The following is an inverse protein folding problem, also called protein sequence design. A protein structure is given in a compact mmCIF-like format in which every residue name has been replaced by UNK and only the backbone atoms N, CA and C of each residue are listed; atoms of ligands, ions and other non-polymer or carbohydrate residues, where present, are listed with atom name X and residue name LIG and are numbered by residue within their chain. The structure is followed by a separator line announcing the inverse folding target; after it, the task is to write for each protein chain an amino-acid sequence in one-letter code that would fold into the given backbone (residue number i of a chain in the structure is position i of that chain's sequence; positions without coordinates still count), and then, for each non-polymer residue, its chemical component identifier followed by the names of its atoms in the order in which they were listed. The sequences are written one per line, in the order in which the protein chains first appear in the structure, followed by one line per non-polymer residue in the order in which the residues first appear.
data_IF_408449312313
#
_entry.id   IF_408449312313
#
_cell.length_a   1.000
_cell.length_b   1.000
_cell.length_c   1.000
_cell.angle_alpha   90.00
_cell.angle_beta   90.00
_cell.angle_gamma   90.00
#
_symmetry.space_group_name_H-M   'P 1'
#
loop_
_entity.id
_entity.type
_entity.pdbx_description
1 polymer ?
#
# COMPACT_ATOMS: atom_id res chain seq x y z
N UNK A 1 11.50 0.87 8.29
CA UNK A 1 10.35 0.67 6.90
C UNK A 1 10.92 2.45 6.65
N UNK A 2 11.09 2.38 5.44
CA UNK A 2 11.52 3.80 4.85
C UNK A 2 10.26 4.54 5.21
N UNK A 3 9.08 4.44 5.02
CA UNK A 3 7.97 5.03 5.17
C UNK A 3 8.17 5.97 6.22
N UNK A 4 8.13 5.01 7.48
CA UNK A 4 8.05 5.16 8.80
C UNK A 4 9.29 6.66 9.06
N UNK A 5 10.28 6.80 8.22
CA UNK A 5 11.11 7.36 8.18
C UNK A 5 11.21 8.99 7.77
N UNK A 6 10.39 8.64 6.18
CA UNK A 6 9.66 10.02 5.84
C UNK A 6 8.78 10.94 6.32
N UNK A 7 7.69 9.57 6.88
CA UNK A 7 6.72 10.71 7.78
C UNK A 7 6.97 11.00 8.71
N UNK A 8 8.23 10.89 9.58
CA UNK A 8 8.80 11.10 10.87
C UNK A 8 9.93 12.77 10.54
N UNK A 9 10.75 12.18 9.60
CA UNK A 9 11.66 13.75 9.13
C UNK A 9 10.56 15.02 8.81
N UNK A 10 9.57 14.72 7.65
CA UNK A 10 9.21 15.52 6.58
C UNK A 10 7.64 16.18 7.14
N UNK A 11 6.98 15.74 8.44
CA UNK A 11 6.32 15.56 8.74
C UNK A 11 5.77 17.28 9.32
N UNK A 12 6.45 17.49 9.98
CA UNK A 12 7.13 18.62 10.67
C UNK A 12 6.74 20.08 9.63
N UNK A 13 7.82 19.67 8.83
CA UNK A 13 7.65 20.79 7.53
C UNK A 13 6.21 20.62 6.77
N UNK A 14 5.53 20.09 6.70
CA UNK A 14 3.86 19.42 5.60
C UNK A 14 2.66 20.40 7.06
N UNK A 15 3.27 20.02 7.92
CA UNK A 15 2.19 20.62 8.86
C UNK A 15 2.38 22.11 9.01
N UNK A 16 3.37 22.99 8.85
CA UNK A 16 3.49 24.07 8.35
C UNK A 16 3.65 24.79 7.39
N UNK A 17 3.35 23.98 6.02
CA UNK A 17 2.67 24.55 5.30
C UNK A 17 1.50 25.00 4.87
N UNK A 18 1.36 26.78 4.94
CA UNK A 18 -0.01 27.22 4.95
C UNK A 18 -0.73 26.75 3.66
N UNK A 19 -0.07 26.50 2.77
CA UNK A 19 -0.98 25.99 1.62
C UNK A 19 -1.75 25.19 1.62
N UNK A 20 -1.03 23.93 2.69
CA UNK A 20 -1.52 22.35 3.00
C UNK A 20 -0.35 21.62 2.35
N UNK A 21 -0.52 20.42 2.30
CA UNK A 21 0.27 19.35 1.89
C UNK A 21 -0.43 17.70 1.55
N UNK A 22 0.42 17.24 1.00
CA UNK A 22 -0.13 16.02 0.77
C UNK A 22 0.92 14.42 0.86
N UNK A 23 0.74 13.59 1.86
CA UNK A 23 1.39 12.39 1.57
C UNK A 23 0.66 11.50 1.15
N UNK A 24 1.55 10.70 0.27
CA UNK A 24 1.11 9.13 -0.78
C UNK A 24 2.38 8.66 -0.48
N UNK A 25 1.70 7.31 -0.40
CA UNK A 25 2.82 5.91 0.33
C UNK A 25 2.08 5.18 0.00
N UNK A 26 3.12 4.52 -1.08
CA UNK A 26 2.92 3.32 -1.90
C UNK A 26 2.38 1.49 -1.08
N UNK A 27 1.43 1.78 -1.05
CA UNK A 27 1.31 0.17 -0.41
C UNK A 27 1.33 -0.91 -1.30
N UNK A 28 0.35 -1.96 -1.73
CA UNK A 28 0.21 -2.65 -2.60
C UNK A 28 -1.28 -3.50 -2.35
N UNK A 29 -1.92 -3.68 -3.68
CA UNK A 29 -3.11 -4.80 -3.72
C UNK A 29 -2.92 -6.26 -2.55
N UNK A 30 -1.42 -6.19 -2.80
CA UNK A 30 -1.40 -7.41 -1.69
C UNK A 30 -1.62 -7.67 -0.59
N UNK A 31 -2.12 -6.17 0.07
CA UNK A 31 -2.44 -6.19 1.62
C UNK A 31 -3.62 -7.45 1.54
N UNK A 32 -4.45 -7.82 0.53
CA UNK A 32 -5.67 -8.45 0.46
C UNK A 32 -5.36 -9.55 -0.02
N UNK A 33 -3.94 -10.03 -0.33
CA UNK A 33 -3.89 -11.21 -1.09
C UNK A 33 -2.47 -12.08 -0.42
N UNK A 34 -2.90 -13.20 0.13
CA UNK A 34 -1.57 -13.73 1.39
C UNK A 34 -1.20 -14.94 0.17
N UNK A 35 -0.91 -14.68 -0.99
CA UNK A 35 0.06 -15.77 -1.69
C UNK A 35 1.25 -16.16 -0.72
N UNK A 36 1.27 -17.54 -1.01
CA UNK A 36 2.54 -18.13 -0.60
C UNK A 36 4.11 -17.61 -0.89
N UNK A 37 4.71 -17.06 -0.19
CA UNK A 37 6.29 -16.59 -0.47
C UNK A 37 6.05 -15.10 0.14
N UNK A 38 5.18 -14.60 -0.22
CA UNK A 38 5.12 -12.95 0.09
C UNK A 38 4.97 -12.37 1.60
N UNK A 39 5.03 -13.32 2.24
CA UNK A 39 4.94 -12.89 3.54
C UNK A 39 5.73 -11.77 4.24
N UNK A 40 6.97 -11.22 4.18
CA UNK A 40 7.60 -10.07 4.26
C UNK A 40 7.05 -8.99 3.52
N UNK A 41 6.78 -9.02 2.14
CA UNK A 41 5.97 -8.38 1.20
C UNK A 41 5.01 -7.71 1.64
N UNK A 42 4.13 -8.56 2.08
CA UNK A 42 2.86 -8.31 2.63
C UNK A 42 2.55 -7.92 3.96
N UNK A 43 3.33 -8.04 4.55
CA UNK A 43 3.26 -7.68 5.89
C UNK A 43 4.12 -5.93 6.44
N UNK A 44 4.65 -5.51 5.40
CA UNK A 44 5.46 -4.38 5.14
C UNK A 44 4.16 -3.62 4.85
N UNK A 45 3.85 -4.13 3.63
CA UNK A 45 2.44 -3.58 2.79
C UNK A 45 1.25 -2.87 3.40
N UNK A 46 1.01 -4.26 4.44
CA UNK A 46 -0.29 -4.02 5.63
C UNK A 46 0.26 -2.72 6.28
N UNK A 47 1.52 -2.73 6.99
CA UNK A 47 2.09 -1.84 7.85
C UNK A 47 1.90 -0.59 7.37
N UNK A 48 2.39 -0.49 6.28
CA UNK A 48 2.30 1.05 5.29
C UNK A 48 0.58 1.14 5.21
N UNK A 49 0.04 0.93 4.97
CA UNK A 49 -1.59 1.18 5.24
C UNK A 49 -1.93 1.72 6.37
N UNK A 50 -1.61 0.71 7.26
CA UNK A 50 -1.99 0.88 8.85
C UNK A 50 -1.54 2.66 9.18
N UNK A 51 -0.19 2.58 9.15
CA UNK A 51 0.75 3.78 9.43
C UNK A 51 -0.05 5.12 8.65
N UNK A 52 -0.27 4.67 7.14
CA UNK A 52 -0.60 6.21 6.49
C UNK A 52 -2.22 6.27 6.94
N UNK A 53 -3.27 5.12 7.39
CA UNK A 53 -4.23 5.91 8.08
C UNK A 53 -4.57 6.57 9.06
N UNK A 54 -3.78 5.97 10.06
CA UNK A 54 -3.59 6.44 10.93
C UNK A 54 -2.91 8.14 11.54
N UNK A 55 -1.80 8.31 10.37
CA UNK A 55 -1.42 9.72 10.16
C UNK A 55 -2.78 10.44 9.69
N UNK A 56 -3.54 9.76 8.86
CA UNK A 56 -4.14 10.82 8.60
C UNK A 56 -5.35 11.02 9.25
N UNK A 57 -5.83 9.88 10.03
CA UNK A 57 -6.63 10.30 11.34
C UNK A 57 -6.64 11.40 12.25
N UNK A 58 -4.71 11.11 12.73
CA UNK A 58 -4.22 12.23 13.61
C UNK A 58 -3.80 13.09 13.24
N UNK A 59 -3.70 13.23 11.92
CA UNK A 59 -3.91 15.17 10.79
C UNK A 59 -5.14 15.61 10.67
N UNK A 60 -6.14 15.02 11.03
CA UNK A 60 -7.70 15.53 10.91
C UNK A 60 -8.23 15.49 12.19
N UNK A 61 -7.48 15.16 13.71
CA UNK A 61 -7.99 15.13 14.51
C UNK A 61 -6.89 16.31 15.27
N UNK A 62 -5.86 16.73 15.08
CA UNK A 62 -4.89 17.92 15.07
C UNK A 62 -5.47 19.34 14.38
N UNK A 63 -6.43 18.87 13.11
CA UNK A 63 -6.71 20.50 12.92
C UNK A 63 -5.98 20.69 11.37
N UNK A 64 -4.57 19.45 11.20
CA UNK A 64 -3.72 20.00 10.32
C UNK A 64 -3.81 20.01 8.61
N UNK A 65 -3.75 20.79 8.25
CA UNK A 65 -3.99 20.82 6.66
C UNK A 65 -3.44 19.81 5.70
N UNK A 66 -2.91 18.50 6.46
CA UNK A 66 -2.01 17.81 5.09
C UNK A 66 -2.69 16.27 5.47
N UNK A 67 -3.33 16.02 3.94
CA UNK A 67 -3.84 15.11 3.12
C UNK A 67 -2.52 13.55 3.31
N UNK A 68 -3.37 12.53 3.30
CA UNK A 68 -2.95 11.22 3.02
C UNK A 68 -3.53 10.22 2.19
N UNK A 69 -2.77 10.02 1.10
CA UNK A 69 -3.40 8.79 0.42
C UNK A 69 -2.68 7.55 0.52
N UNK A 70 -2.87 6.35 0.53
CA UNK A 70 -2.47 5.15 0.13
C UNK A 70 -2.63 4.74 -1.28
N UNK A 71 -1.39 4.58 -1.50
CA UNK A 71 -1.76 3.51 -3.16
C UNK A 71 -1.32 2.36 -3.26
N UNK A 72 -2.62 1.43 -3.58
CA UNK A 72 -2.74 0.16 -3.99
C UNK A 72 -2.55 -0.51 -5.60
N UNK A 73 -1.25 -0.51 -5.47
CA UNK A 73 -0.85 -1.05 -7.03
C UNK A 73 -1.19 -2.65 -7.01
N UNK A 74 -1.87 -2.78 -7.65
CA UNK A 74 -1.57 -4.35 -8.76
C UNK A 74 0.15 -4.34 -9.27
N UNK A 75 -0.27 -5.42 -10.76
CA UNK A 75 0.39 -5.10 -11.59
C UNK A 75 1.30 -3.99 -12.29
N UNK A 76 2.24 -3.64 -12.09
CA UNK A 76 2.73 -1.90 -13.05
C UNK A 76 4.05 -2.37 -13.47
N UNK A 77 4.01 -2.19 -14.62
CA UNK A 77 4.94 -2.54 -15.42
C UNK A 77 6.76 -1.67 -14.81
N UNK A 78 6.75 -2.25 -14.10
CA UNK A 78 8.28 -1.41 -12.96
C UNK A 78 9.67 -2.45 -13.01
N UNK A 79 10.74 -2.12 -12.87
CA UNK A 79 12.02 -3.01 -12.66
C UNK A 79 11.84 -3.47 -10.81
N UNK A 80 10.75 -3.61 -10.46
CA UNK A 80 10.12 -4.27 -8.85
C UNK A 80 10.80 -5.51 -9.02
N UNK A 81 10.31 -6.38 -10.49
CA UNK A 81 11.02 -7.56 -10.69
C UNK A 81 12.56 -8.25 -10.22
N UNK A 82 13.11 -7.05 -10.69
CA UNK A 82 14.47 -6.99 -9.98
C UNK A 82 15.49 -6.63 -8.58
N UNK A 83 13.93 -6.32 -7.79
CA UNK A 83 14.50 -6.08 -6.92
C UNK A 83 15.72 -6.02 -5.83
N UNK A 84 16.19 -7.34 -5.88
CA UNK A 84 17.31 -7.96 -5.22
C UNK A 84 18.84 -6.91 -6.05
N UNK A 85 18.87 -6.48 -6.73
CA UNK A 85 19.49 -5.37 -6.99
C UNK A 85 19.92 -4.08 -6.43
N UNK A 86 18.57 -3.93 -5.92
CA UNK A 86 18.74 -2.91 -4.65
C UNK A 86 19.14 -3.64 -3.29
N UNK A 87 19.32 -4.74 -2.85
CA UNK A 87 19.60 -5.00 -1.43
C UNK A 87 20.89 -4.64 -1.11
N UNK A 88 21.01 -3.72 0.48
CA UNK A 88 21.93 -3.53 1.26
C UNK A 88 23.02 -4.56 0.91
N UNK A 89 24.17 -4.54 0.75
CA UNK A 89 25.56 -5.37 1.01
C UNK A 89 25.00 -6.15 2.33
N UNK A 90 25.66 -7.45 2.77
CA UNK A 90 25.26 -8.01 4.05
C UNK A 90 23.77 -7.93 4.67
N UNK A 91 22.58 -7.88 3.83
CA UNK A 91 21.59 -7.86 4.24
C UNK A 91 20.88 -9.02 4.02
N UNK A 92 21.11 -10.41 3.85
CA UNK A 92 20.47 -11.62 3.78
C UNK A 92 19.83 -12.11 4.79
N UNK A 93 18.36 -12.06 4.61
CA UNK A 93 17.78 -12.66 5.86
C UNK A 93 17.33 -14.34 5.79
N UNK A 94 16.84 -14.92 7.09
CA UNK A 94 16.38 -16.52 6.89
C UNK A 94 15.20 -16.97 6.34
N UNK A 95 14.52 -15.57 5.43
CA UNK A 95 13.61 -16.01 4.70
C UNK A 95 13.62 -15.99 3.22
N UNK A 96 13.78 -16.74 2.37
CA UNK A 96 13.52 -17.31 1.18
C UNK A 96 12.99 -16.12 0.29
N UNK A 97 14.20 -15.54 -0.46
CA UNK A 97 14.33 -14.75 -1.73
C UNK A 97 13.59 -15.12 -2.76
N UNK A 98 12.30 -14.37 -2.75
CA UNK A 98 11.14 -14.61 -3.95
C UNK A 98 10.87 -13.50 -5.29
N UNK A 99 10.49 -14.39 -6.14
CA UNK A 99 10.54 -13.10 -7.15
C UNK A 99 9.02 -13.22 -7.45
N UNK A 100 8.85 -12.31 -7.36
CA UNK A 100 7.50 -11.85 -7.48
C UNK A 100 6.57 -11.46 -9.19
N UNK A 101 7.97 -11.11 -10.06
CA UNK A 101 7.24 -11.02 -11.22
C UNK A 101 6.83 -12.49 -12.36
N UNK A 102 7.86 -13.95 -11.16
CA UNK A 102 7.76 -15.51 -11.68
C UNK A 102 6.03 -15.66 -11.58
N UNK A 103 5.42 -14.82 -10.86
CA UNK A 103 3.83 -15.45 -10.66
C UNK A 103 2.60 -14.34 -10.89
N UNK A 104 3.12 -13.07 -11.48
CA UNK A 104 2.02 -12.24 -12.09
C UNK A 104 2.03 -12.66 -13.94
N UNK A 105 1.83 -13.69 -14.59
CA UNK A 105 2.32 -14.51 -15.77
C UNK A 105 1.23 -14.00 -16.73
N UNK A 106 0.04 -13.21 -16.51
CA UNK A 106 -1.25 -12.53 -17.44
C UNK A 106 -0.45 -10.90 -17.44
N UNK A 107 -0.17 -11.06 -19.03
CA UNK A 107 0.46 -9.84 -19.34
C UNK A 107 -0.79 -8.63 -19.25
N UNK A 108 -1.80 -8.58 -19.83
CA UNK A 108 -3.18 -8.21 -19.46
C UNK A 108 -3.43 -7.19 -17.89
N UNK A 109 -2.98 -8.37 -17.13
CA UNK A 109 -2.83 -7.43 -15.60
C UNK A 109 -1.54 -6.02 -15.25
N UNK A 110 -1.13 -5.78 -16.00
CA UNK A 110 -0.15 -5.24 -15.75
C UNK A 110 -0.10 -4.22 -16.84
N UNK A 111 -0.76 -2.97 -15.80
CA UNK A 111 -0.80 -0.91 -16.24
C UNK A 111 0.56 -0.62 -16.04
N UNK A 112 0.60 0.30 -17.01
CA UNK A 112 1.96 1.32 -17.15
C UNK A 112 2.07 2.14 -15.93
N UNK A 113 2.97 2.56 -15.23
CA UNK A 113 3.20 3.86 -14.78
C UNK A 113 2.77 4.78 -14.54
N UNK A 114 2.40 5.17 -15.38
CA UNK A 114 1.72 6.56 -16.01
C UNK A 114 0.12 6.46 -15.77
N UNK A 115 -0.51 5.34 -15.57
CA UNK A 115 -1.64 4.84 -15.25
C UNK A 115 -2.19 4.76 -13.46
N UNK A 116 -0.60 4.21 -13.13
CA UNK A 116 -0.58 4.70 -11.35
C UNK A 116 -0.36 5.66 -10.86
N UNK A 117 -0.19 7.15 -11.82
CA UNK A 117 0.33 8.18 -11.60
C UNK A 117 -0.89 9.34 -11.49
N UNK A 118 -1.97 8.86 -12.85
CA UNK A 118 -3.13 9.07 -12.76
C UNK A 118 -4.11 8.84 -11.84
N UNK A 119 -4.24 7.54 -11.10
CA UNK A 119 -4.83 7.05 -10.27
C UNK A 119 -4.62 8.15 -8.94
N UNK A 120 -3.13 8.32 -8.88
CA UNK A 120 -2.74 9.17 -7.76
C UNK A 120 -3.34 10.22 -7.40
N UNK A 121 -3.11 11.20 -9.11
CA UNK A 121 -3.56 12.06 -8.96
C UNK A 121 -5.05 12.79 -9.11
N UNK A 122 -6.03 11.58 -9.54
CA UNK A 122 -7.52 11.67 -8.82
C UNK A 122 -7.87 11.34 -7.32
N UNK A 123 -7.10 10.82 -6.97
CA UNK A 123 -7.38 10.47 -5.58
C UNK A 123 -6.94 11.51 -4.53
N UNK A 124 -5.98 12.31 -5.15
CA UNK A 124 -5.49 13.77 -4.55
C UNK A 124 -6.28 15.27 -4.80
N UNK A 125 -7.23 14.62 -5.83
CA UNK A 125 -8.23 16.16 -6.13
C UNK A 125 -9.39 15.67 -5.73
N UNK A 126 -9.21 14.56 -5.24
CA UNK A 126 -10.85 14.41 -4.69
C UNK A 126 -10.81 14.33 -3.05
N UNK A 127 -9.33 14.16 -2.52
CA UNK A 127 -9.51 13.60 -0.86
C UNK A 127 -9.48 12.31 -0.43
N UNK A 128 -9.43 11.57 -1.91
CA UNK A 128 -9.68 10.04 -1.45
C UNK A 128 -7.99 9.61 -0.36
N UNK A 129 -8.57 8.83 0.29
CA UNK A 129 -7.55 7.88 1.25
C UNK A 129 -7.29 6.83 0.78
N UNK A 130 -7.69 6.47 -0.13
CA UNK A 130 -7.23 4.91 -1.07
C UNK A 130 -7.42 5.39 -1.89
N UNK A 131 -6.06 4.86 -3.20
CA UNK A 131 -6.20 5.09 -4.54
C UNK A 131 -6.03 3.55 -4.78
N UNK A 132 -6.83 2.87 -6.02
CA UNK A 132 -6.64 1.72 -6.19
C UNK A 132 -6.25 1.84 -8.00
N UNK A 133 -5.32 0.84 -8.15
CA UNK A 133 -5.27 0.53 -9.33
C UNK A 133 -5.75 -0.76 -10.32
N UNK A 134 -6.14 -1.11 -10.09
CA UNK A 134 -6.80 -2.71 -10.34
C UNK A 134 -8.23 -2.80 -9.75
N UNK A 135 -9.37 -1.83 -10.47
CA UNK A 135 -10.46 -2.27 -9.52
C UNK A 135 -11.01 -3.88 -10.45
N UNK A 136 -10.81 -4.40 -11.03
CA UNK A 136 -11.12 -5.81 -11.51
C UNK A 136 -10.94 -6.50 -10.79
N UNK A 137 -9.61 -6.57 -9.82
CA UNK A 137 -9.52 -7.34 -8.71
C UNK A 137 -10.78 -7.61 -7.39
N UNK A 138 -11.54 -6.63 -7.31
CA UNK A 138 -12.50 -6.36 -6.37
C UNK A 138 -13.04 -7.64 -6.25
N UNK A 139 -13.52 -8.78 -6.65
CA UNK A 139 -13.53 -9.56 -6.14
C UNK A 139 -12.89 -10.50 -4.95
N UNK A 140 -11.30 -10.54 -5.19
CA UNK A 140 -11.22 -11.18 -4.49
C UNK A 140 -10.78 -10.74 -3.05
N UNK A 141 -10.72 -9.42 -2.95
CA UNK A 141 -11.01 -7.87 -1.92
C UNK A 141 -12.20 -8.62 -1.22
N UNK A 142 -13.59 -8.66 -1.60
CA UNK A 142 -14.32 -9.24 -1.40
C UNK A 142 -14.44 -10.55 -0.53
N UNK A 143 -13.61 -11.91 -0.98
CA UNK A 143 -13.55 -12.45 -0.78
C UNK A 143 -13.22 -12.78 0.11
N UNK A 144 -11.50 -11.89 0.52
CA UNK A 144 -10.79 -11.94 1.83
C UNK A 144 -11.79 -11.08 2.90
N UNK A 145 -12.89 -10.55 2.92
CA UNK A 145 -13.37 -9.66 3.70
C UNK A 145 -14.55 -10.59 4.34
N UNK A 146 -15.42 -11.29 3.16
CA UNK A 146 -16.19 -12.43 3.68
C UNK A 146 -15.94 -13.59 4.55
N UNK A 147 -14.32 -14.13 4.27
CA UNK A 147 -13.85 -14.74 5.49
C UNK A 147 -13.54 -14.33 6.64
N UNK A 148 -13.34 -13.12 6.65
CA UNK A 148 -13.28 -12.37 7.67
C UNK A 148 -14.57 -12.07 8.26
N UNK A 149 -14.90 -11.65 7.77
CA UNK A 149 -16.83 -11.72 8.50
C UNK A 149 -16.92 -13.24 9.14
N UNK A 150 -17.32 -13.98 8.19
CA UNK A 150 -17.37 -15.13 8.92
C UNK A 150 -16.75 -15.79 10.20
N UNK A 151 -15.34 -15.49 10.03
CA UNK A 151 -14.73 -15.73 11.66
C UNK A 151 -14.93 -15.11 12.37
N UNK A 152 -15.15 -13.69 12.22
CA UNK A 152 -15.26 -12.54 13.53
C UNK A 152 -16.61 -13.14 13.76
N UNK A 153 -17.82 -13.76 13.28
CA UNK A 153 -19.26 -13.81 13.70
C UNK A 153 -19.26 -15.30 13.97
N UNK A 154 -18.47 -16.21 14.06
CA UNK A 154 -18.43 -17.60 14.30
C UNK A 154 -18.95 -17.45 15.80
N UNK A 155 -17.68 -16.52 16.87
CA UNK A 155 -17.86 -16.56 18.27
C UNK A 155 -19.14 -16.04 19.20
N UNK A 156 -19.47 -15.13 18.37
CA UNK A 156 -20.91 -14.41 18.60
C UNK A 156 -21.94 -15.33 18.93
N UNK A 157 -22.45 -16.27 18.70
CA UNK A 157 -23.51 -17.38 19.24
C UNK A 157 -23.25 -18.17 20.07
N UNK A 158 -21.89 -17.89 21.00
CA UNK A 158 -21.80 -18.72 22.40
C UNK A 158 -21.74 -17.92 23.88
#
# INVERSE_FOLDING_TARGET
MGVVHGVHHFLPYLIANPDGAWIVNTASMSRYFTPPGYAPYVASKAAVEGLSLTVAAEMAAAGNRVGVTVLHPGAVRTNIKDSLRNRPANSAGALIDFDIAKKVLDDDLWVEPSHAGAVVMRALRNGDPYAYTHPNMLEDVERNFALVREQMTKYAES
#
